data_IF_832239412616
#
_entry.id   IF_832239412616
#
_cell.length_a   1.000
_cell.length_b   1.000
_cell.length_c   1.000
_cell.angle_alpha   90.00
_cell.angle_beta   90.00
_cell.angle_gamma   90.00
#
_symmetry.space_group_name_H-M   'P 1'
#
loop_
_entity.id
_entity.type
_entity.pdbx_description
1 polymer ?
#
# COMPACT_ATOMS: atom_id res chain seq x y z
N UNK A 1 29.18 -6.24 1.81
CA UNK A 1 28.85 -5.37 2.73
C UNK A 1 27.33 -4.54 2.15
N UNK A 2 26.33 -5.23 2.80
CA UNK A 2 24.77 -4.92 2.48
C UNK A 2 24.57 -3.76 2.63
N UNK A 3 24.71 -2.87 1.15
CA UNK A 3 24.82 -1.71 0.84
C UNK A 3 22.57 -1.74 0.83
N UNK A 4 22.19 -2.38 0.46
CA UNK A 4 20.36 -2.74 0.46
C UNK A 4 20.24 -2.32 1.80
N UNK A 5 20.58 -2.84 3.06
CA UNK A 5 19.91 -2.81 4.45
C UNK A 5 20.05 -1.43 4.60
N UNK A 6 21.21 -0.85 4.49
CA UNK A 6 21.59 0.19 4.55
C UNK A 6 20.93 1.58 4.44
N UNK A 7 20.87 1.44 2.87
CA UNK A 7 19.80 1.99 1.67
C UNK A 7 18.44 1.96 1.92
N UNK A 8 18.08 0.64 2.53
CA UNK A 8 16.05 0.88 3.03
C UNK A 8 16.11 1.29 4.01
N UNK A 9 17.21 1.47 5.51
CA UNK A 9 16.57 2.02 6.50
C UNK A 9 17.08 3.70 6.30
N UNK A 10 18.01 4.38 5.63
CA UNK A 10 17.89 5.48 5.34
C UNK A 10 16.84 6.08 4.13
N UNK A 11 16.76 5.54 3.39
CA UNK A 11 15.23 5.99 2.58
C UNK A 11 13.96 5.78 3.03
N UNK A 12 13.52 4.90 3.97
CA UNK A 12 12.35 4.73 4.57
C UNK A 12 12.02 5.63 6.02
N UNK A 13 13.18 5.74 6.55
CA UNK A 13 13.99 6.70 7.53
C UNK A 13 13.18 8.13 7.32
N UNK A 14 13.65 8.77 6.09
CA UNK A 14 13.82 10.07 5.51
C UNK A 14 12.05 10.50 4.91
N UNK A 15 11.40 9.06 4.95
CA UNK A 15 10.01 9.09 3.70
C UNK A 15 8.97 8.56 5.14
N UNK A 16 9.32 8.65 6.44
CA UNK A 16 8.59 7.76 7.60
C UNK A 16 8.04 9.65 8.36
N UNK A 17 8.70 10.14 8.50
CA UNK A 17 8.07 12.01 8.30
C UNK A 17 7.31 12.64 7.80
N UNK A 18 7.41 12.25 6.14
CA UNK A 18 6.33 12.61 5.39
C UNK A 18 5.21 11.65 5.06
N UNK A 19 5.24 10.78 5.49
CA UNK A 19 3.91 9.71 5.72
C UNK A 19 3.38 10.06 7.41
N UNK A 20 3.58 10.29 8.15
CA UNK A 20 3.01 10.73 9.24
C UNK A 20 2.36 11.91 9.22
N UNK A 21 2.98 12.82 8.68
CA UNK A 21 2.66 14.34 8.08
C UNK A 21 0.93 13.95 7.24
N UNK A 22 1.29 12.94 6.23
CA UNK A 22 -0.16 12.64 5.71
C UNK A 22 -0.70 11.84 6.15
N UNK A 23 -0.43 11.13 6.93
CA UNK A 23 -1.57 10.51 7.77
C UNK A 23 -1.84 11.41 8.71
N UNK A 24 -1.59 12.65 9.38
CA UNK A 24 -2.29 13.64 10.39
C UNK A 24 -3.11 14.65 9.31
N UNK A 25 -2.80 14.69 8.05
CA UNK A 25 -3.81 15.69 6.99
C UNK A 25 -4.79 14.99 6.51
N UNK A 26 -4.53 14.24 6.15
CA UNK A 26 -6.19 13.07 5.39
C UNK A 26 -7.42 12.64 6.54
N UNK A 27 -6.50 12.16 7.80
CA UNK A 27 -7.11 11.98 8.88
C UNK A 27 -8.34 10.84 8.64
N UNK A 28 -9.27 10.73 8.80
CA UNK A 28 -10.27 9.54 9.00
C UNK A 28 -10.97 9.41 7.60
N UNK A 29 -10.61 10.24 6.84
CA UNK A 29 -11.08 8.93 5.15
C UNK A 29 -9.94 8.56 4.69
N UNK A 30 -8.70 8.86 5.31
CA UNK A 30 -7.34 8.29 4.24
C UNK A 30 -6.69 7.59 5.37
N UNK A 31 -7.35 7.56 6.98
CA UNK A 31 -6.66 6.66 7.87
C UNK A 31 -5.96 5.40 7.44
N UNK A 32 -6.16 4.70 6.63
CA UNK A 32 -6.24 3.32 5.91
C UNK A 32 -5.16 3.57 5.20
N UNK A 33 -5.40 4.00 4.38
CA UNK A 33 -3.89 4.47 3.42
C UNK A 33 -2.38 4.09 3.97
N UNK A 34 -2.73 5.86 4.85
CA UNK A 34 -1.34 6.42 5.19
C UNK A 34 -0.99 5.52 6.70
N UNK A 35 -1.94 4.86 7.41
CA UNK A 35 -1.70 4.13 8.09
C UNK A 35 -0.70 3.00 7.06
N UNK A 36 -0.95 2.24 6.70
CA UNK A 36 -0.10 1.11 6.29
C UNK A 36 0.75 1.47 5.53
N UNK A 37 0.47 2.91 5.14
CA UNK A 37 2.18 3.42 4.54
C UNK A 37 3.29 3.43 5.64
N UNK A 38 3.12 3.92 6.75
CA UNK A 38 3.85 3.96 7.93
C UNK A 38 4.36 2.75 8.29
N UNK A 39 3.23 1.60 8.42
CA UNK A 39 3.57 0.40 8.63
C UNK A 39 4.51 -0.36 7.55
N UNK A 40 4.35 0.21 6.38
CA UNK A 40 5.32 -0.41 5.69
C UNK A 40 6.99 0.36 6.07
N UNK A 41 6.81 1.55 6.57
CA UNK A 41 8.35 2.49 6.38
C UNK A 41 8.92 1.74 7.93
N UNK A 42 7.96 1.30 8.38
CA UNK A 42 8.21 0.82 9.88
C UNK A 42 8.94 -0.92 10.01
N UNK A 43 8.30 -1.61 8.88
CA UNK A 43 8.65 -2.71 8.74
C UNK A 43 10.26 -2.46 8.14
N UNK A 44 10.09 -1.73 7.01
CA UNK A 44 10.99 -1.63 6.45
C UNK A 44 12.64 -1.20 7.37
N UNK A 45 12.35 0.15 8.09
CA UNK A 45 13.76 0.47 8.96
C UNK A 45 13.88 -0.87 10.12
N UNK A 46 12.82 -1.79 10.25
CA UNK A 46 13.13 -2.98 11.61
C UNK A 46 13.79 -3.84 10.86
N UNK A 47 13.38 -4.13 9.09
CA UNK A 47 13.71 -5.34 8.29
C UNK A 47 15.39 -4.66 8.33
N UNK A 48 15.72 -3.47 7.70
CA UNK A 48 16.69 -3.44 7.19
C UNK A 48 17.60 -3.17 8.31
N UNK A 49 17.61 -2.75 9.45
CA UNK A 49 18.29 -2.50 10.62
C UNK A 49 18.71 -3.81 11.44
N UNK A 50 17.87 -4.70 10.82
CA UNK A 50 18.03 -6.37 11.28
C UNK A 50 19.08 -6.70 10.56
N UNK A 51 18.79 -6.95 9.51
CA UNK A 51 19.80 -7.34 8.23
C UNK A 51 21.44 -6.16 8.40
N UNK A 52 21.19 -4.68 8.71
CA UNK A 52 22.89 -4.31 9.08
C UNK A 52 23.56 -4.81 10.31
N UNK A 53 22.69 -5.70 11.25
CA UNK A 53 23.53 -6.13 12.26
C UNK A 53 23.82 -7.66 12.21
N UNK A 54 23.16 -8.31 11.12
CA UNK A 54 23.04 -9.97 10.64
C UNK A 54 22.24 -10.23 9.74
N UNK A 55 23.01 -10.09 8.66
CA UNK A 55 22.40 -10.58 7.34
C UNK A 55 22.10 -11.79 7.01
N UNK A 56 22.31 -12.84 7.65
CA UNK A 56 22.04 -13.94 7.44
C UNK A 56 20.52 -14.39 8.81
N UNK A 57 20.21 -13.62 9.31
CA UNK A 57 18.77 -13.36 10.10
C UNK A 57 17.77 -13.95 9.37
N UNK A 58 16.77 -14.90 9.37
CA UNK A 58 15.99 -15.47 9.38
C UNK A 58 14.64 -14.25 9.19
N UNK A 59 15.47 -13.91 10.50
CA UNK A 59 14.01 -12.56 10.81
C UNK A 59 14.06 -11.48 9.75
N UNK A 60 15.00 -11.04 9.88
CA UNK A 60 15.57 -9.51 9.03
C UNK A 60 14.70 -10.01 6.81
N UNK A 61 15.18 -11.48 6.70
CA UNK A 61 14.27 -11.91 5.69
C UNK A 61 13.05 -12.20 5.54
N UNK A 62 11.93 -12.48 6.57
CA UNK A 62 11.12 -12.62 6.58
C UNK A 62 10.38 -11.22 6.84
N UNK A 63 10.97 -10.09 7.37
CA UNK A 63 10.62 -9.06 7.36
C UNK A 63 9.95 -8.23 6.18
N UNK A 64 11.42 -8.24 5.34
CA UNK A 64 11.99 -7.72 3.87
C UNK A 64 10.64 -8.54 2.97
N UNK A 65 10.09 -9.54 3.13
CA UNK A 65 9.81 -10.35 2.52
C UNK A 65 8.35 -9.96 2.66
N UNK A 66 7.82 -9.65 3.99
CA UNK A 66 6.14 -9.05 4.45
C UNK A 66 5.76 -7.69 3.73
N UNK A 67 7.02 -7.28 3.46
CA UNK A 67 6.51 -5.72 3.07
C UNK A 67 6.00 -5.37 1.84
N UNK A 68 5.35 -6.58 1.09
CA UNK A 68 3.97 -6.37 0.07
C UNK A 68 2.79 -6.00 0.91
N UNK A 69 2.38 -6.74 1.37
CA UNK A 69 0.49 -6.63 2.41
C UNK A 69 0.55 -5.11 2.46
N UNK A 70 1.32 -4.61 3.46
CA UNK A 70 1.08 -3.03 4.01
C UNK A 70 0.90 -2.27 2.58
N UNK A 71 2.10 -2.76 1.68
CA UNK A 71 1.91 -2.07 0.17
C UNK A 71 0.10 -1.33 -0.38
N UNK A 72 -0.02 -2.85 -0.45
CA UNK A 72 -1.30 -3.26 -1.25
C UNK A 72 -2.46 -2.52 -0.48
N UNK A 73 -2.42 -2.90 0.87
CA UNK A 73 -3.85 -2.13 1.63
C UNK A 73 -3.50 -0.83 1.74
N UNK A 74 -2.27 -0.14 2.13
CA UNK A 74 -1.99 0.88 0.92
C UNK A 74 -2.60 1.72 0.04
N UNK A 75 -2.75 0.83 -1.08
CA UNK A 75 -3.61 0.79 -2.29
C UNK A 75 -5.04 1.08 -2.21
N UNK A 76 -5.79 -0.04 -1.83
CA UNK A 76 -7.04 -0.43 -1.51
C UNK A 76 -7.42 0.84 0.03
N UNK A 77 -6.76 1.39 0.60
CA UNK A 77 -7.22 2.81 1.22
C UNK A 77 -6.63 3.97 0.34
N UNK A 78 -6.07 4.02 -0.29
CA UNK A 78 -5.96 5.07 -1.52
C UNK A 78 -7.90 5.01 -2.35
N UNK A 79 -7.95 3.98 -2.57
CA UNK A 79 -8.75 3.68 -4.06
C UNK A 79 -9.83 3.59 -2.67
N UNK A 80 -10.49 3.26 -1.66
CA UNK A 80 -11.34 3.62 -0.64
C UNK A 80 -11.50 5.26 -0.24
N UNK A 81 -10.04 6.09 0.10
CA UNK A 81 -10.23 7.09 -0.35
C UNK A 81 -11.04 8.18 -1.25
N UNK A 82 -10.04 8.11 -2.09
CA UNK A 82 -10.77 7.96 -3.59
C UNK A 82 -12.19 7.96 -3.81
N UNK A 83 -12.63 6.78 -4.09
CA UNK A 83 -13.83 6.32 -4.17
C UNK A 83 -15.22 7.65 -2.90
N UNK A 84 -14.47 7.43 -1.23
CA UNK A 84 -15.60 8.54 -0.49
C UNK A 84 -15.49 9.82 -0.74
N UNK A 85 -15.02 10.47 -1.92
CA UNK A 85 -14.68 11.94 -2.62
C UNK A 85 -15.26 11.63 -3.91
N UNK A 86 -15.78 10.71 -4.58
CA UNK A 86 -16.16 10.48 -6.15
C UNK A 86 -17.58 10.14 -5.78
N UNK A 87 -18.29 9.50 -5.36
CA UNK A 87 -19.22 9.02 -5.01
C UNK A 87 -20.54 9.44 -3.70
N UNK A 88 -21.44 10.18 -3.78
CA UNK A 88 -22.25 10.67 -2.37
C UNK A 88 -22.86 9.58 -1.81
N UNK A 89 -23.70 9.06 -2.36
CA UNK A 89 -24.73 8.19 -2.24
C UNK A 89 -23.83 6.29 -2.39
N UNK A 90 -23.00 6.23 -1.32
CA UNK A 90 -22.27 5.39 -0.59
C UNK A 90 -23.12 4.27 0.29
N UNK A 91 -23.41 3.04 -0.17
CA UNK A 91 -23.52 2.12 0.72
C UNK A 91 -22.28 1.85 1.81
N UNK A 92 -22.03 2.09 2.72
CA UNK A 92 -21.32 2.15 3.67
C UNK A 92 -20.70 0.92 4.14
N UNK A 93 -21.33 -0.05 3.83
CA UNK A 93 -21.24 -1.47 4.05
C UNK A 93 -20.36 -2.19 2.88
N UNK A 94 -20.65 -1.93 1.47
CA UNK A 94 -19.94 -2.00 0.32
C UNK A 94 -18.53 -2.02 0.20
N UNK A 95 -18.10 -0.79 0.40
CA UNK A 95 -16.39 -0.15 0.49
C UNK A 95 -16.04 -0.30 1.54
N UNK A 96 -16.60 -0.83 2.95
CA UNK A 96 -16.02 -1.40 4.12
C UNK A 96 -15.86 -2.89 3.87
N UNK A 97 -16.58 -3.51 3.48
CA UNK A 97 -16.64 -5.11 2.83
C UNK A 97 -15.24 -5.02 2.04
N UNK A 98 -15.11 -4.73 0.93
CA UNK A 98 -13.81 -4.70 -0.20
C UNK A 98 -12.49 -4.75 0.68
N UNK A 99 -12.93 -3.57 1.62
CA UNK A 99 -11.30 -3.39 2.92
C UNK A 99 -11.56 -4.74 3.57
N UNK A 100 -12.18 -5.29 3.85
CA UNK A 100 -12.09 -6.15 4.95
C UNK A 100 -11.88 -7.35 4.08
N UNK A 101 -12.33 -8.21 3.27
CA UNK A 101 -11.93 -9.04 2.33
C UNK A 101 -10.40 -9.03 1.87
N UNK A 102 -9.89 -7.74 1.26
CA UNK A 102 -8.48 -7.70 1.13
C UNK A 102 -7.62 -7.74 2.08
N UNK A 103 -7.92 -7.23 2.85
CA UNK A 103 -7.28 -7.49 4.30
C UNK A 103 -7.15 -8.74 5.18
N UNK A 104 -8.30 -9.63 4.84
CA UNK A 104 -8.31 -10.88 5.36
C UNK A 104 -7.09 -11.86 4.37
N UNK A 105 -7.99 -11.26 3.23
CA UNK A 105 -7.17 -12.66 2.24
C UNK A 105 -5.59 -12.09 2.20
N UNK A 106 -5.38 -10.84 2.03
CA UNK A 106 -3.98 -10.49 2.05
C UNK A 106 -3.06 -10.86 3.67
N UNK A 107 -3.63 -11.22 4.65
CA UNK A 107 -3.52 -11.70 5.95
C UNK A 107 -3.29 -13.49 5.75
N UNK A 108 -3.91 -14.07 5.43
CA UNK A 108 -4.19 -15.61 5.24
C UNK A 108 -3.23 -15.77 4.06
N UNK A 109 -3.03 -14.85 2.89
CA UNK A 109 -1.96 -15.58 1.91
C UNK A 109 -0.45 -14.73 2.81
N UNK A 110 0.14 -13.80 3.18
CA UNK A 110 1.29 -14.06 3.83
C UNK A 110 1.34 -14.87 4.91
N UNK A 111 0.83 -15.46 6.19
CA UNK A 111 0.99 -16.19 6.92
C UNK A 111 0.99 -18.03 6.21
N UNK A 112 0.22 -18.38 4.69
CA UNK A 112 0.40 -19.15 4.32
C UNK A 112 1.67 -19.38 3.57
N UNK A 113 2.25 -18.30 3.10
CA UNK A 113 3.46 -18.06 2.31
C UNK A 113 4.87 -17.78 3.58
N UNK A 114 4.69 -17.39 4.73
CA UNK A 114 5.58 -17.36 5.56
C UNK A 114 5.59 -18.63 6.45
N UNK A 115 4.70 -19.55 6.67
CA UNK A 115 4.78 -20.78 7.31
C UNK A 115 5.45 -21.71 6.27
N UNK A 116 4.83 -21.77 5.14
CA UNK A 116 5.33 -22.32 4.01
C UNK A 116 6.71 -22.47 3.38
N UNK A 117 7.06 -21.02 3.16
CA UNK A 117 8.43 -21.05 3.41
C UNK A 117 9.99 -21.23 4.43
N UNK A 118 9.45 -21.34 5.32
CA UNK A 118 9.78 -20.96 7.00
C UNK A 118 10.31 -22.58 6.70
N UNK A 119 9.55 -23.64 6.89
CA UNK A 119 9.25 -24.85 7.47
C UNK A 119 10.20 -25.57 6.07
N UNK A 120 10.44 -24.73 4.80
CA UNK A 120 11.56 -25.27 4.14
C UNK A 120 12.78 -24.68 4.08
N UNK A 121 13.04 -23.70 4.71
CA UNK A 121 14.32 -23.00 4.86
C UNK A 121 14.94 -23.90 6.29
N UNK A 122 13.94 -24.28 7.42
CA UNK A 122 14.30 -24.71 8.34
C UNK A 122 14.88 -26.35 7.84
N UNK A 123 14.78 -26.66 7.01
CA UNK A 123 15.35 -28.65 6.93
C UNK A 123 14.26 -29.41 7.07
N UNK A 124 12.99 -29.03 7.08
CA UNK A 124 11.59 -29.78 7.52
C UNK A 124 10.74 -29.51 6.16
N UNK A 125 11.26 -29.05 5.32
CA UNK A 125 9.87 -28.83 4.05
C UNK A 125 9.54 -29.75 3.49
N UNK A 126 7.73 -30.30 4.12
CA UNK A 126 7.22 -31.15 2.84
C UNK A 126 7.19 -30.95 1.71
N UNK A 127 6.24 -31.81 0.91
CA UNK A 127 5.43 -31.33 -0.58
C UNK A 127 4.33 -30.17 -0.23
N UNK A 128 3.81 -30.50 1.36
CA UNK A 128 2.89 -29.37 1.76
C UNK A 128 2.89 -28.13 1.92
N UNK A 129 4.13 -28.12 2.49
CA UNK A 129 4.87 -26.79 3.12
C UNK A 129 4.94 -26.04 1.68
N UNK A 130 5.85 -26.43 0.78
CA UNK A 130 5.65 -25.83 -0.36
C UNK A 130 3.91 -25.78 -1.50
N UNK A 131 3.27 -26.35 -1.04
CA UNK A 131 1.90 -26.24 -1.90
C UNK A 131 1.59 -25.05 -1.14
N UNK A 132 2.10 -24.95 0.57
CA UNK A 132 1.32 -23.42 1.23
C UNK A 132 1.76 -22.35 0.90
N UNK A 133 3.36 -22.44 0.39
CA UNK A 133 4.03 -21.63 -0.28
C UNK A 133 3.85 -21.07 -1.36
N UNK A 134 3.04 -21.90 -2.29
CA UNK A 134 2.44 -21.57 -3.96
C UNK A 134 1.24 -21.03 -3.24
N UNK A 135 0.50 -21.55 -3.03
CA UNK A 135 -0.58 -20.77 -2.73
C UNK A 135 -0.89 -19.35 -2.11
N UNK A 136 -0.14 -19.49 -1.06
CA UNK A 136 -0.06 -18.31 -0.26
C UNK A 136 0.23 -17.21 -1.46
N UNK A 137 1.52 -17.48 -2.62
CA UNK A 137 1.77 -16.52 -3.52
C UNK A 137 0.60 -16.40 -4.62
N UNK A 138 0.12 -17.55 -4.87
CA UNK A 138 -1.06 -17.40 -5.94
C UNK A 138 -1.82 -16.41 -5.75
N UNK A 139 -2.79 -16.55 -4.04
CA UNK A 139 -3.62 -15.51 -3.65
C UNK A 139 -2.94 -14.03 -3.51
N UNK A 140 -1.74 -13.97 -3.15
CA UNK A 140 -1.49 -12.42 -3.42
C UNK A 140 -1.77 -11.82 -4.61
N UNK A 141 -1.03 -12.56 -6.01
CA UNK A 141 -1.38 -12.03 -7.23
C UNK A 141 -3.11 -12.44 -7.63
N UNK A 142 -3.77 -12.92 -7.12
CA UNK A 142 -5.14 -12.38 -6.94
C UNK A 142 -5.47 -10.84 -6.45
N UNK A 143 -4.89 -11.09 -5.34
CA UNK A 143 -5.50 -10.01 -4.73
C UNK A 143 -5.35 -8.87 -5.35
N UNK A 144 -4.00 -8.86 -5.88
CA UNK A 144 -3.18 -7.46 -6.83
C UNK A 144 -4.05 -7.54 -7.54
N UNK A 145 -4.05 -8.48 -8.47
CA UNK A 145 -4.90 -8.14 -9.97
C UNK A 145 -6.42 -7.76 -9.93
N UNK A 146 -6.97 -8.11 -8.38
CA UNK A 146 -8.08 -7.29 -8.28
C UNK A 146 -8.36 -6.22 -7.58
N UNK A 147 -7.14 -5.66 -6.82
CA UNK A 147 -7.24 -4.56 -7.01
C UNK A 147 -6.94 -4.07 -8.05
N UNK A 148 -6.08 -3.84 -8.62
CA UNK A 148 -6.00 -3.13 -10.31
C UNK A 148 -7.22 -2.82 -10.97
N UNK A 149 -8.23 -3.91 -11.49
CA UNK A 149 -9.07 -4.30 -11.72
C UNK A 149 -10.06 -3.45 -10.91
N UNK A 150 -10.19 -3.22 -9.96
CA UNK A 150 -11.02 -2.37 -8.89
C UNK A 150 -10.87 -0.96 -9.14
N UNK A 151 -9.67 -0.45 -9.18
CA UNK A 151 -8.97 0.87 -8.94
C UNK A 151 -9.46 1.27 -10.48
N UNK A 152 -9.58 0.16 -11.48
CA UNK A 152 -9.74 0.86 -13.26
C UNK A 152 -11.29 1.26 -13.58
N UNK A 153 -11.80 0.38 -12.17
CA UNK A 153 -13.62 0.17 -12.63
C UNK A 153 -13.83 1.41 -11.79
N UNK A 154 -13.31 1.91 -10.76
CA UNK A 154 -13.63 3.84 -9.76
C UNK A 154 -12.53 4.66 -10.78
N UNK A 155 -11.70 4.47 -11.72
CA UNK A 155 -11.53 5.38 -12.78
C UNK A 155 -12.51 5.34 -13.63
N UNK A 156 -12.79 4.59 -14.23
CA UNK A 156 -13.73 4.24 -15.54
C UNK A 156 -15.26 5.18 -15.30
N UNK A 157 -15.25 4.29 -13.70
CA UNK A 157 -17.16 5.31 -13.61
C UNK A 157 -17.13 6.31 -12.99
N UNK A 158 -17.95 7.23 -13.70
CA UNK A 158 -18.01 9.03 -13.26
C UNK A 158 -18.73 8.76 -12.10
N UNK A 159 -18.50 9.75 -11.20
CA UNK A 159 -18.79 9.65 -10.17
C UNK A 159 -19.66 10.47 -10.27
N UNK A 160 -21.24 10.69 -9.44
CA UNK A 160 -22.51 11.59 -9.28
C UNK A 160 -22.25 12.45 -7.96
N UNK A 161 -20.82 12.38 -7.27
CA UNK A 161 -20.94 12.94 -5.80
C UNK A 161 -19.99 14.06 -6.46
N UNK A 162 -20.10 15.25 -5.26
CA UNK A 162 -19.05 16.71 -5.42
C UNK A 162 -17.90 16.83 -5.91
N UNK A 163 -17.55 15.33 -5.85
CA UNK A 163 -15.95 15.26 -6.91
C UNK A 163 -15.90 14.63 -8.51
N UNK A 164 -17.01 14.42 -9.01
CA UNK A 164 -17.15 13.53 -10.18
C UNK A 164 -16.00 14.16 -11.47
N UNK A 165 -15.56 15.50 -11.24
CA UNK A 165 -14.43 15.57 -11.89
C UNK A 165 -13.38 16.77 -11.34
N UNK A 166 -13.27 16.45 -9.98
CA UNK A 166 -12.07 17.03 -9.42
C UNK A 166 -10.89 16.45 -9.94
N UNK A 167 -9.49 17.02 -10.24
CA UNK A 167 -8.39 16.56 -10.41
C UNK A 167 -8.42 15.93 -9.38
N UNK A 168 -8.14 16.22 -8.34
CA UNK A 168 -7.46 15.74 -7.21
C UNK A 168 -7.83 13.82 -6.51
N UNK A 169 -8.94 13.83 -6.86
CA UNK A 169 -9.90 12.29 -6.50
C UNK A 169 -9.52 11.28 -7.84
N UNK A 170 -9.18 11.91 -8.85
CA UNK A 170 -8.40 11.53 -10.04
C UNK A 170 -7.18 11.37 -10.24
N UNK A 171 -6.25 12.11 -9.50
CA UNK A 171 -5.01 11.99 -9.19
C UNK A 171 -4.28 10.75 -8.31
N UNK A 172 -5.41 10.64 -7.02
CA UNK A 172 -5.63 9.45 -5.83
C UNK A 172 -5.37 8.20 -6.81
N UNK A 173 -6.61 8.26 -7.88
CA UNK A 173 -6.52 6.88 -8.71
C UNK A 173 -5.85 6.54 -9.65
N UNK A 174 -4.95 7.72 -10.32
CA UNK A 174 -4.19 7.42 -11.46
C UNK A 174 -2.84 7.27 -10.38
N UNK A 175 -2.80 8.00 -9.53
CA UNK A 175 -1.43 7.58 -8.24
C UNK A 175 -1.49 6.01 -7.84
N UNK A 176 -2.48 5.50 -7.63
CA UNK A 176 -2.26 4.52 -6.89
C UNK A 176 -2.19 3.63 -8.10
N UNK A 177 -2.77 3.34 -9.54
CA UNK A 177 -2.72 2.61 -10.81
C UNK A 177 -1.03 2.86 -10.82
N UNK A 178 -0.72 3.83 -10.88
CA UNK A 178 0.71 3.58 -11.25
C UNK A 178 1.83 3.41 -9.97
N UNK A 179 1.08 3.17 -8.50
CA UNK A 179 1.76 2.20 -7.61
C UNK A 179 2.05 0.89 -8.14
N UNK A 180 0.41 0.56 -8.42
CA UNK A 180 -0.21 -1.12 -8.53
C UNK A 180 0.93 -1.48 -9.84
N UNK A 181 1.35 -0.90 -10.64
CA UNK A 181 2.60 -1.35 -11.37
C UNK A 181 3.60 -1.56 -11.22
N UNK A 182 4.15 -1.04 -9.90
CA UNK A 182 5.48 -1.20 -9.36
C UNK A 182 5.35 -2.35 -8.66
N UNK A 183 4.58 -2.70 -7.74
CA UNK A 183 3.76 -3.59 -6.44
C UNK A 183 3.54 -4.94 -7.35
N UNK A 184 3.34 -4.62 -8.81
CA UNK A 184 3.12 -5.81 -9.76
C UNK A 184 4.19 -6.58 -10.21
N UNK A 185 5.15 -5.98 -9.92
CA UNK A 185 6.31 -6.19 -10.93
C UNK A 185 7.16 -6.89 -9.53
N UNK A 186 7.11 -6.48 -8.07
CA UNK A 186 7.62 -7.23 -6.98
C UNK A 186 6.68 -8.75 -6.69
N UNK A 187 5.13 -8.84 -6.89
CA UNK A 187 4.25 -9.65 -6.88
C UNK A 187 4.78 -11.18 -7.77
N UNK A 188 5.01 -10.65 -8.78
CA UNK A 188 5.10 -11.77 -10.38
C UNK A 188 6.35 -11.88 -9.86
N UNK A 189 7.25 -11.48 -9.16
CA UNK A 189 8.69 -11.48 -9.18
C UNK A 189 8.96 -12.28 -8.17
N UNK A 190 7.98 -12.21 -7.05
CA UNK A 190 7.88 -13.35 -5.78
C UNK A 190 7.40 -14.42 -6.15
N UNK A 191 6.25 -14.52 -7.04
CA UNK A 191 5.79 -15.94 -7.75
C UNK A 191 6.42 -16.22 -8.48
N UNK A 192 7.03 -15.92 -9.39
CA UNK A 192 8.31 -16.57 -10.31
C UNK A 192 9.60 -17.27 -9.58
N UNK A 193 9.45 -16.81 -8.70
CA UNK A 193 10.70 -17.51 -7.19
C UNK A 193 10.22 -18.72 -7.24
N UNK A 194 8.99 -18.54 -6.13
CA UNK A 194 8.23 -19.51 -5.78
C UNK A 194 7.91 -20.41 -6.70
N UNK A 195 7.64 -20.60 -8.02
CA UNK A 195 7.23 -21.59 -9.06
C UNK A 195 8.52 -21.88 -9.39
N UNK A 196 9.39 -21.13 -9.62
CA UNK A 196 10.70 -22.03 -10.55
C UNK A 196 11.55 -22.49 -9.25
N UNK A 197 11.51 -22.22 -7.99
CA UNK A 197 12.24 -22.69 -6.73
C UNK A 197 13.85 -22.81 -7.21
N UNK A 198 14.29 -21.34 -7.91
CA UNK A 198 15.47 -21.62 -8.38
C UNK A 198 16.05 -20.69 -7.30
N UNK A 199 17.10 -20.79 -6.61
CA UNK A 199 18.06 -20.52 -5.54
C UNK A 199 18.34 -19.21 -5.69
N UNK A 200 18.83 -18.70 -6.82
CA UNK A 200 19.42 -17.55 -7.00
C UNK A 200 18.19 -16.39 -7.59
N UNK A 201 16.80 -16.99 -7.69
CA UNK A 201 15.59 -16.00 -7.84
C UNK A 201 15.33 -16.01 -6.53
N UNK A 202 15.21 -16.55 -5.31
CA UNK A 202 15.23 -16.57 -4.36
C UNK A 202 14.54 -14.84 -3.41
N UNK A 203 13.57 -14.42 -3.15
CA UNK A 203 13.74 -12.96 -2.39
C UNK A 203 14.78 -12.83 -0.93
N UNK A 204 14.70 -14.53 -0.85
CA UNK A 204 15.91 -14.37 1.07
C UNK A 204 16.95 -15.07 -0.01
N UNK A 205 17.41 -15.86 -0.76
CA UNK A 205 18.89 -16.22 -1.11
C UNK A 205 19.26 -15.94 -2.22
N UNK A 206 18.47 -14.74 -3.10
CA UNK A 206 19.27 -14.89 -4.35
C UNK A 206 20.19 -13.57 -4.67
N UNK A 207 20.63 -13.71 -5.88
CA UNK A 207 21.76 -12.30 -5.66
C UNK A 207 21.08 -11.11 -5.22
N UNK A 208 22.25 -10.55 -4.52
CA UNK A 208 21.72 -9.09 -4.63
C UNK A 208 21.33 -7.89 -5.05
N UNK A 209 22.00 -8.26 -6.47
CA UNK A 209 21.40 -7.13 -7.50
C UNK A 209 19.97 -7.75 -8.17
N UNK A 210 19.68 -9.12 -7.89
CA UNK A 210 18.19 -9.48 -7.99
C UNK A 210 17.38 -8.95 -7.14
N UNK A 211 17.81 -8.88 -5.58
CA UNK A 211 16.84 -7.92 -4.55
C UNK A 211 16.91 -6.60 -4.54
N UNK A 212 17.99 -5.97 -5.34
CA UNK A 212 17.86 -4.65 -5.56
C UNK A 212 16.74 -4.22 -6.29
N UNK A 213 16.85 -4.76 -7.86
CA UNK A 213 16.14 -4.20 -8.54
C UNK A 213 14.61 -4.78 -8.68
N UNK A 214 14.78 -6.13 -8.24
CA UNK A 214 13.22 -6.43 -7.77
C UNK A 214 12.38 -6.83 -6.53
N UNK A 215 13.37 -6.17 -5.77
CA UNK A 215 12.17 -6.09 -4.15
C UNK A 215 12.73 -4.24 -3.93
N UNK A 216 13.73 -4.02 -3.85
CA UNK A 216 13.89 -2.72 -3.52
C UNK A 216 13.26 -1.76 -3.81
N UNK A 217 13.59 -1.73 -5.39
CA UNK A 217 13.36 -0.73 -6.16
C UNK A 217 12.37 -0.19 -6.36
N UNK A 218 11.23 -1.17 -6.94
CA UNK A 218 9.62 -1.27 -7.05
C UNK A 218 8.94 -0.64 -5.79
N UNK A 219 9.60 -1.47 -5.07
CA UNK A 219 8.55 -1.33 -3.44
C UNK A 219 9.13 0.53 -2.97
N UNK A 220 10.32 0.69 -3.05
CA UNK A 220 10.36 2.40 -3.31
C UNK A 220 9.47 3.61 -4.32
N UNK A 221 9.89 2.57 -5.21
CA UNK A 221 9.16 4.02 -6.59
C UNK A 221 7.39 4.11 -6.03
N UNK A 222 6.69 2.33 -5.86
CA UNK A 222 5.33 2.63 -5.09
C UNK A 222 5.30 3.54 -3.60
N UNK A 223 6.09 3.48 -3.23
CA UNK A 223 6.18 4.51 -1.58
C UNK A 223 6.09 5.93 -1.95
N UNK A 224 7.31 5.95 -2.87
CA UNK A 224 7.01 7.74 -3.78
C UNK A 224 5.96 8.17 -4.32
N UNK A 225 5.25 7.37 -4.99
CA UNK A 225 4.23 7.81 -5.80
C UNK A 225 3.20 7.92 -4.69
N UNK A 226 2.99 6.78 -3.42
CA UNK A 226 1.78 7.25 -2.61
C UNK A 226 2.16 9.04 -1.66
N UNK A 227 3.27 8.81 -1.48
CA UNK A 227 3.85 10.17 -0.93
C UNK A 227 3.28 11.26 -1.73
N UNK A 228 4.05 11.15 -2.86
CA UNK A 228 3.76 12.17 -4.11
C UNK A 228 2.60 12.80 -4.06
N UNK A 229 1.58 11.78 -4.21
CA UNK A 229 -0.22 11.50 -4.78
C UNK A 229 -0.52 12.21 -3.72
N UNK A 230 -0.35 11.70 -1.97
CA UNK A 230 -0.68 12.65 -1.32
C UNK A 230 -0.36 13.78 -0.91
N UNK A 231 0.88 14.30 -0.80
CA UNK A 231 1.11 15.51 -0.71
C UNK A 231 0.51 16.33 -1.61
N UNK A 232 0.35 16.01 -2.99
CA UNK A 232 -0.92 16.98 -3.61
C UNK A 232 -2.22 16.95 -3.39
N UNK A 233 -2.80 16.10 -2.84
CA UNK A 233 -3.92 15.60 -2.57
C UNK A 233 -4.31 16.17 -1.09
N UNK A 234 -3.43 17.26 -0.18
CA UNK A 234 -3.68 17.33 1.46
C UNK A 234 -4.62 18.12 1.54
N UNK A 235 -5.22 18.88 0.44
CA UNK A 235 -6.65 19.63 0.69
C UNK A 235 -7.83 20.03 0.30
N UNK A 236 -7.71 18.24 -0.21
CA UNK A 236 -9.00 17.69 -1.12
C UNK A 236 -9.91 17.68 0.36
N UNK A 237 -9.77 17.61 1.27
CA UNK A 237 -10.98 17.51 2.45
C UNK A 237 -11.43 19.24 2.63
N UNK A 238 -10.67 20.06 2.71
CA UNK A 238 -11.02 21.85 2.81
C UNK A 238 -11.91 21.93 1.60
N UNK A 239 -11.72 21.55 0.10
CA UNK A 239 -12.47 21.46 -0.89
C UNK A 239 -13.88 20.76 -0.79
N UNK A 240 -13.75 19.69 -0.49
CA UNK A 240 -15.03 18.83 -0.04
C UNK A 240 -16.28 19.60 0.86
N UNK A 241 -15.29 20.72 1.98
CA UNK A 241 -16.26 21.37 3.40
C UNK A 241 -16.30 22.83 2.17
N UNK A 242 -15.89 23.32 1.77
CA UNK A 242 -16.33 24.27 1.17
C UNK A 242 -17.52 24.01 -0.34
N UNK A 243 -17.48 23.06 -0.99
CA UNK A 243 -18.35 22.47 -2.12
C UNK A 243 -19.25 22.53 -0.59
N UNK A 244 -19.13 21.48 -0.13
CA UNK A 244 -20.59 21.04 0.73
C UNK A 244 -21.66 22.35 1.51
N UNK A 245 -20.88 23.56 1.92
CA UNK A 245 -21.30 24.55 2.40
C UNK A 245 -21.61 25.66 1.68
N UNK A 246 -21.60 25.42 0.44
CA UNK A 246 -21.64 26.22 -1.14
C UNK A 246 -23.18 25.83 -1.76
N UNK A 247 -23.28 24.46 -1.13
CA UNK A 247 -24.50 23.71 -2.13
C UNK A 247 -25.59 23.31 -1.14
N UNK A 248 -25.48 23.75 -0.10
CA UNK A 248 -26.64 24.12 1.05
C UNK A 248 -27.86 25.11 1.20
N UNK A 249 -28.95 25.07 0.95
CA UNK A 249 -30.05 25.70 0.80
C UNK A 249 -29.84 27.17 1.71
N UNK A 250 -30.42 28.20 1.40
CA UNK A 250 -29.88 29.67 1.51
C UNK A 250 -31.12 30.00 2.52
N UNK A 251 -31.54 29.25 3.73
CA UNK A 251 -32.54 29.36 4.35
C UNK A 251 -32.25 29.03 5.87
N UNK A 252 -30.52 29.43 6.23
CA UNK A 252 -30.03 29.39 7.54
C UNK A 252 -29.54 30.85 7.60
N UNK A 253 -29.75 31.68 8.70
CA UNK A 253 -29.28 33.14 8.20
C UNK A 253 -28.21 32.82 8.51
N UNK A 254 -27.02 33.66 7.22
CA UNK A 254 -25.33 34.14 7.06
C UNK A 254 -25.23 34.76 8.21
N UNK A 255 -24.91 34.16 9.34
CA UNK A 255 -23.94 34.11 10.37
C UNK A 255 -22.57 34.04 9.90
N UNK A 256 -21.90 35.79 9.34
CA UNK A 256 -20.62 34.89 9.01
C UNK A 256 -19.27 34.94 9.98
N UNK A 257 -19.25 33.74 10.20
CA UNK A 257 -17.99 33.50 10.75
C UNK A 257 -16.95 33.62 9.99
N UNK A 258 -16.02 34.63 10.24
CA UNK A 258 -15.04 35.09 9.77
C UNK A 258 -14.13 33.93 10.36
N UNK A 259 -13.49 33.22 9.05
CA UNK A 259 -12.54 32.50 9.41
C UNK A 259 -11.13 33.66 10.59
N UNK A 260 -10.79 33.40 11.24
CA UNK A 260 -9.57 33.84 11.80
C UNK A 260 -8.31 33.13 11.53
N UNK A 261 -7.61 33.72 10.67
CA UNK A 261 -6.21 32.95 10.52
C UNK A 261 -5.40 33.78 11.27
N UNK A 262 -5.09 32.90 12.42
CA UNK A 262 -4.13 33.38 13.27
C UNK A 262 -2.87 33.14 12.64
N UNK A 263 -2.00 34.15 12.64
CA UNK A 263 -0.95 34.21 12.13
C UNK A 263 0.06 33.45 12.80
#
# INVERSE_FOLDING_TARGET
MNGIFIADVIVYLILLPVANYLFIKHRWTGFLAWYFVNLFCLARIAGGALGVHDSSSMTANIIQSVGITPLILAADGLTHEARAFRFKNRSSLLSWSVVSTTTIALAAAMILSVTGSLNIFEGHGSSLDLIKWKVGSGVTVLVWASQVLWAVINLVRKGKGYGAGHPESTLLLQGTLGALVFIGIRVIYTLVAVLTQNKDLSPITGTMAVRVVLMFLPECAATLIFVFVGLKTRHIRDIKKKVHYESAPSDEPHEAVVPKFNV
#
